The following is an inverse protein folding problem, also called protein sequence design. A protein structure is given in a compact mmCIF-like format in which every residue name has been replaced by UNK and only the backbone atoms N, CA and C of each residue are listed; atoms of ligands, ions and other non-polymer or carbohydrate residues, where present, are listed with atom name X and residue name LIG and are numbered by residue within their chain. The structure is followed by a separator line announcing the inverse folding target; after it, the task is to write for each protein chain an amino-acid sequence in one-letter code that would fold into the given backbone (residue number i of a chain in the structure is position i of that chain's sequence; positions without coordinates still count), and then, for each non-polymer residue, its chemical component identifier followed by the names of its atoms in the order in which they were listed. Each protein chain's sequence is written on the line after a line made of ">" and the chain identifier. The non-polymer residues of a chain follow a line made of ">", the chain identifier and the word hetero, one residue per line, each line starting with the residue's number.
data_IF_773468951397
#
_entry.id   IF_773468951397
#
_cell.length_a   1.000
_cell.length_b   1.000
_cell.length_c   1.000
_cell.angle_alpha   90.00
_cell.angle_beta   90.00
_cell.angle_gamma   90.00
#
_symmetry.space_group_name_H-M   'P 1'
#
loop_
_entity.id
_entity.type
_entity.pdbx_description
1 polymer ?
#
# COMPACT_ATOMS: atom_id res chain seq x y z
N UNK A 1 -16.59 -13.40 -4.99
CA UNK A 1 -16.87 -12.10 -5.20
C UNK A 1 -16.81 -11.95 -3.54
N UNK A 2 -16.50 -10.57 -3.19
CA UNK A 2 -15.71 -9.68 -2.01
C UNK A 2 -16.63 -9.72 -1.49
N UNK A 3 -16.56 -10.14 -0.12
CA UNK A 3 -17.35 -10.43 1.19
C UNK A 3 -17.02 -9.34 2.10
N UNK A 4 -17.83 -8.41 3.20
CA UNK A 4 -17.51 -8.00 3.86
C UNK A 4 -17.85 -8.90 5.20
N UNK A 5 -17.24 -8.61 6.47
CA UNK A 5 -17.40 -9.26 7.66
C UNK A 5 -18.31 -8.60 8.43
N UNK A 6 -19.55 -8.17 8.10
CA UNK A 6 -20.74 -7.92 8.69
C UNK A 6 -21.34 -8.26 10.12
N UNK A 7 -21.03 -9.18 10.28
CA UNK A 7 -21.41 -9.98 11.64
C UNK A 7 -20.25 -9.16 12.77
N UNK A 8 -19.35 -9.05 12.32
CA UNK A 8 -18.23 -8.24 13.13
C UNK A 8 -18.59 -6.96 13.84
N UNK A 9 -19.15 -6.27 12.57
CA UNK A 9 -19.51 -5.00 12.22
C UNK A 9 -21.23 -4.89 13.42
N UNK A 10 -21.78 -5.84 13.42
CA UNK A 10 -22.97 -5.84 14.35
C UNK A 10 -23.16 -5.77 15.42
N UNK A 11 -22.08 -7.20 15.29
CA UNK A 11 -21.10 -7.36 17.09
C UNK A 11 -20.69 -5.92 18.00
N UNK A 12 -19.99 -4.95 17.11
CA UNK A 12 -18.76 -4.13 17.53
C UNK A 12 -20.06 -3.01 18.02
N UNK A 13 -21.30 -2.81 16.96
CA UNK A 13 -22.15 -1.73 17.42
C UNK A 13 -23.00 -2.05 18.75
N UNK A 14 -23.73 -3.35 18.96
CA UNK A 14 -24.45 -3.41 20.16
C UNK A 14 -23.18 -3.84 21.30
N UNK A 15 -22.00 -4.43 21.53
CA UNK A 15 -20.90 -4.16 22.73
C UNK A 15 -20.36 -2.56 22.64
N UNK A 16 -20.08 -2.21 21.86
CA UNK A 16 -20.32 -0.37 22.34
C UNK A 16 -21.46 0.67 22.58
N UNK A 17 -22.86 -0.50 22.43
CA UNK A 17 -24.09 0.68 22.13
C UNK A 17 -23.85 1.56 21.65
N UNK A 18 -23.09 1.67 20.15
CA UNK A 18 -23.08 2.70 19.26
C UNK A 18 -24.45 3.28 19.10
N UNK A 19 -24.89 4.67 18.99
CA UNK A 19 -26.05 5.69 19.11
C UNK A 19 -26.07 6.10 16.95
N UNK A 20 -24.24 5.93 16.87
CA UNK A 20 -24.31 6.38 15.47
C UNK A 20 -23.08 6.10 14.48
N UNK A 21 -22.72 5.52 13.76
CA UNK A 21 -21.44 4.92 12.78
C UNK A 21 -21.41 5.41 11.95
N UNK A 22 -19.85 5.61 11.80
CA UNK A 22 -19.28 5.79 10.47
C UNK A 22 -18.87 4.72 9.20
N UNK A 23 -18.55 4.21 8.00
CA UNK A 23 -18.42 3.37 7.67
C UNK A 23 -17.32 3.62 6.38
N UNK A 24 -15.63 3.61 6.40
CA UNK A 24 -14.73 4.19 5.41
C UNK A 24 -14.43 2.78 4.54
N UNK A 25 -13.90 2.95 3.40
CA UNK A 25 -13.80 1.84 2.67
C UNK A 25 -13.00 2.03 1.53
N UNK A 26 -12.65 1.22 0.63
CA UNK A 26 -12.07 1.16 -0.67
C UNK A 26 -12.95 2.18 -1.84
N UNK A 27 -13.09 2.44 -2.85
CA UNK A 27 -13.93 2.80 -3.58
C UNK A 27 -14.69 1.41 -4.28
N UNK A 28 -13.63 0.76 -4.47
CA UNK A 28 -14.11 -0.52 -5.30
C UNK A 28 -15.39 -1.30 -4.43
N UNK A 29 -15.54 -1.22 -2.73
CA UNK A 29 -16.52 -1.34 -2.02
C UNK A 29 -17.34 -0.85 -1.69
N UNK A 30 -17.29 0.87 -2.39
CA UNK A 30 -18.94 1.44 -1.95
C UNK A 30 -20.14 1.04 -2.12
N UNK A 31 -20.25 0.21 -3.25
CA UNK A 31 -21.43 -0.74 -3.29
C UNK A 31 -21.91 -1.38 -2.05
N UNK A 32 -20.83 -2.03 -1.69
CA UNK A 32 -21.27 -3.03 -1.02
C UNK A 32 -21.48 -2.24 0.44
N UNK A 33 -20.33 -1.18 0.88
CA UNK A 33 -20.90 -0.62 2.13
C UNK A 33 -22.02 0.11 2.41
N UNK A 34 -22.90 0.74 0.92
CA UNK A 34 -24.39 1.07 1.07
C UNK A 34 -24.99 0.24 1.52
N UNK A 35 -24.87 -0.71 0.80
CA UNK A 35 -26.22 -2.05 1.01
C UNK A 35 -25.68 -2.76 3.28
N UNK A 36 -24.33 -2.71 3.74
CA UNK A 36 -24.22 -2.41 4.74
C UNK A 36 -24.74 -1.98 5.62
N UNK A 37 -24.44 -0.08 5.33
CA UNK A 37 -24.99 0.70 6.22
C UNK A 37 -26.51 1.03 6.10
N UNK A 38 -27.03 0.37 5.51
CA UNK A 38 -28.79 0.40 5.42
C UNK A 38 -29.26 -0.92 6.38
N UNK A 39 -28.17 -2.27 6.01
CA UNK A 39 -28.87 -3.00 6.72
C UNK A 39 -28.69 -2.57 8.71
N UNK A 40 -27.73 -1.80 8.58
CA UNK A 40 -27.09 -1.21 10.22
C UNK A 40 -28.81 0.11 10.67
N UNK A 41 -28.88 0.60 9.57
CA UNK A 41 -30.37 1.44 9.96
C UNK A 41 -31.53 0.86 10.04
N UNK A 42 -31.85 -0.46 9.19
CA UNK A 42 -32.83 -0.67 9.69
C UNK A 42 -32.78 -2.14 10.62
N UNK A 43 -31.55 -2.72 11.18
CA UNK A 43 -31.22 -3.83 11.82
C UNK A 43 -31.39 -2.57 13.52
N UNK A 44 -30.70 -1.68 13.57
CA UNK A 44 -30.18 -0.84 15.01
C UNK A 44 -31.02 0.07 15.08
N UNK A 45 -31.62 1.09 13.85
CA UNK A 45 -32.44 2.38 13.99
C UNK A 45 -31.50 3.43 14.44
N UNK A 46 -30.64 3.71 13.81
CA UNK A 46 -29.32 4.17 14.21
C UNK A 46 -28.49 4.84 12.81
N UNK A 47 -27.93 6.16 12.65
CA UNK A 47 -27.55 6.78 11.56
C UNK A 47 -26.53 6.07 11.04
N UNK A 48 -26.37 5.53 10.17
CA UNK A 48 -25.09 4.68 9.43
C UNK A 48 -24.82 6.09 8.19
N UNK A 49 -23.02 6.30 8.36
CA UNK A 49 -23.01 7.35 7.40
C UNK A 49 -22.13 6.68 6.78
N UNK A 50 -21.55 6.67 5.73
CA UNK A 50 -20.78 5.83 4.17
C UNK A 50 -19.72 7.47 4.19
N UNK A 51 -18.68 6.74 4.46
CA UNK A 51 -17.35 8.22 4.57
C UNK A 51 -17.07 8.04 2.40
N UNK A 52 -17.44 8.62 1.38
CA UNK A 52 -17.64 8.05 0.12
C UNK A 52 -16.05 9.34 -0.40
N UNK A 53 -15.43 9.65 0.53
CA UNK A 53 -14.00 10.22 -0.25
C UNK A 53 -13.03 9.06 -0.43
N UNK A 54 -12.31 9.68 -1.84
CA UNK A 54 -11.55 8.55 -1.93
C UNK A 54 -10.35 7.83 -0.75
N UNK A 55 -10.55 6.50 -0.60
CA UNK A 55 -9.57 5.95 0.60
C UNK A 55 -8.15 5.09 -0.34
N UNK A 56 -7.28 5.23 -0.11
CA UNK A 56 -5.95 4.64 -0.55
C UNK A 56 -5.62 3.57 0.26
N UNK A 57 -5.82 3.26 1.67
CA UNK A 57 -5.08 2.25 2.48
C UNK A 57 -5.26 2.43 3.65
N UNK A 58 -5.27 1.64 4.31
CA UNK A 58 -5.17 1.65 6.04
C UNK A 58 -4.35 2.92 6.90
N UNK A 59 -3.49 3.53 5.61
CA UNK A 59 -3.14 5.08 6.21
C UNK A 59 -3.81 6.18 6.42
N UNK A 60 -5.23 5.53 5.33
CA UNK A 60 -6.45 6.76 5.42
C UNK A 60 -7.73 6.13 6.10
N UNK A 61 -7.76 6.46 7.03
CA UNK A 61 -8.51 6.19 8.32
C UNK A 61 -9.88 7.44 8.39
N UNK A 62 -9.60 8.23 7.60
CA UNK A 62 -10.94 9.37 7.60
C UNK A 62 -11.40 9.26 9.16
N UNK A 63 -10.67 9.70 9.88
CA UNK A 63 -11.09 9.81 11.14
C UNK A 63 -11.61 10.97 11.44
N UNK A 64 -11.18 11.80 10.87
CA UNK A 64 -11.55 13.36 10.84
C UNK A 64 -13.19 13.40 10.64
N UNK A 65 -13.48 12.85 9.52
CA UNK A 65 -14.98 12.58 8.72
C UNK A 65 -15.75 12.34 9.85
N UNK A 66 -15.58 10.91 10.40
CA UNK A 66 -16.04 10.53 11.70
C UNK A 66 -16.25 11.20 13.16
N UNK A 67 -14.79 12.20 12.69
CA UNK A 67 -15.47 13.07 14.24
C UNK A 67 -16.32 14.18 14.29
N UNK A 68 -16.33 14.71 13.06
CA UNK A 68 -16.84 16.07 12.49
C UNK A 68 -18.48 15.21 12.40
N UNK A 69 -18.92 14.12 12.45
CA UNK A 69 -20.22 13.70 11.92
C UNK A 69 -21.09 13.20 13.20
N UNK A 70 -19.70 13.17 14.56
CA UNK A 70 -20.22 12.68 15.76
C UNK A 70 -20.28 11.17 16.01
N UNK A 71 -19.44 10.67 14.79
CA UNK A 71 -19.78 9.25 14.84
C UNK A 71 -19.14 8.58 16.13
N UNK A 72 -19.91 7.57 17.13
CA UNK A 72 -19.32 6.87 17.74
C UNK A 72 -18.37 5.67 17.66
N UNK A 73 -18.77 5.14 16.01
CA UNK A 73 -17.64 4.15 15.67
C UNK A 73 -16.96 4.42 14.67
N UNK A 74 -16.10 4.40 13.83
CA UNK A 74 -15.95 4.08 12.65
C UNK A 74 -15.57 3.01 11.71
N UNK A 75 -15.90 2.06 11.52
CA UNK A 75 -15.71 1.31 10.91
C UNK A 75 -14.30 1.51 9.53
N UNK A 76 -13.38 0.98 9.60
CA UNK A 76 -12.48 0.95 8.31
C UNK A 76 -12.54 -0.78 7.85
N UNK A 77 -13.04 -0.51 6.51
CA UNK A 77 -13.68 -1.44 5.75
C UNK A 77 -12.49 -1.88 5.07
N UNK A 78 -11.87 -3.46 4.77
CA UNK A 78 -10.85 -3.33 3.75
C UNK A 78 -9.46 -3.06 4.18
N UNK A 79 -8.33 -3.33 3.79
CA UNK A 79 -7.09 -2.75 4.05
C UNK A 79 -6.52 -3.04 5.36
N UNK A 80 -6.89 -4.59 5.88
CA UNK A 80 -6.64 -4.78 7.20
C UNK A 80 -5.45 -4.82 7.63
N UNK A 81 -5.16 -4.36 8.57
CA UNK A 81 -4.16 -4.53 9.47
C UNK A 81 -3.55 -4.73 10.66
N UNK A 82 -3.15 -5.30 11.80
CA UNK A 82 -2.95 -4.84 12.72
C UNK A 82 -2.36 -3.58 13.18
N UNK A 83 -2.90 -2.43 13.40
CA UNK A 83 -2.62 -1.16 14.33
C UNK A 83 -2.69 -0.70 15.73
N UNK A 84 -1.54 -0.94 16.38
CA UNK A 84 -1.11 -0.97 17.72
C UNK A 84 -1.89 0.42 18.54
N UNK A 85 -1.90 1.55 17.19
CA UNK A 85 -2.01 2.87 17.81
C UNK A 85 -3.45 3.66 17.37
N UNK A 86 -4.22 2.76 16.79
CA UNK A 86 -5.67 2.68 15.90
C UNK A 86 -6.08 3.86 17.31
N UNK A 87 -6.78 4.62 17.31
CA UNK A 87 -7.83 5.31 18.03
C UNK A 87 -9.25 4.63 17.90
N UNK A 88 -9.41 4.55 19.98
CA UNK A 88 -10.25 3.19 20.42
C UNK A 88 -11.68 3.41 19.78
N UNK A 89 -12.21 4.37 18.95
CA UNK A 89 -13.71 4.21 18.02
C UNK A 89 -13.24 3.65 16.88
N UNK A 90 -12.00 3.53 15.89
CA UNK A 90 -11.91 3.03 14.81
C UNK A 90 -11.91 1.50 15.23
N UNK A 91 -12.83 0.45 14.19
CA UNK A 91 -12.64 -0.83 14.39
C UNK A 91 -12.30 -1.41 12.73
N UNK A 92 -10.76 -2.11 12.22
CA UNK A 92 -10.71 -2.62 11.57
C UNK A 92 -11.98 -3.49 10.76
N UNK A 93 -12.54 -3.99 10.07
CA UNK A 93 -13.10 -4.86 9.39
C UNK A 93 -13.07 -5.55 7.97
N UNK A 94 -12.83 -6.85 8.39
CA UNK A 94 -11.97 -7.64 7.19
C UNK A 94 -13.39 -7.51 5.69
N UNK A 95 -12.26 -7.37 4.38
CA UNK A 95 -13.17 -7.52 3.36
C UNK A 95 -12.09 -8.74 2.56
N UNK A 96 -12.68 -9.73 2.19
CA UNK A 96 -12.27 -10.75 1.67
C UNK A 96 -12.88 -11.69 0.35
N UNK A 97 -12.39 -12.35 -0.58
CA UNK A 97 -12.20 -12.71 -1.66
C UNK A 97 -12.71 -14.19 -1.77
N UNK A 98 -13.48 -15.21 -2.07
CA UNK A 98 -13.49 -16.70 -2.18
C UNK A 98 -13.19 -16.95 -3.41
N UNK A 99 -12.86 -16.26 -3.99
CA UNK A 99 -12.28 -16.60 -5.77
C UNK A 99 -11.41 -17.69 -5.65
N UNK A 100 -11.25 -19.26 -6.37
CA UNK A 100 -10.88 -20.16 -6.57
C UNK A 100 -9.43 -19.85 -6.81
N UNK A 101 -8.43 -20.44 -6.44
CA UNK A 101 -6.46 -20.32 -6.77
C UNK A 101 -6.49 -21.53 -7.66
N UNK A 102 -7.00 -22.71 -7.71
CA UNK A 102 -6.91 -23.97 -8.40
C UNK A 102 -6.41 -23.89 -9.67
N UNK A 103 -7.06 -23.42 -10.56
CA UNK A 103 -6.92 -23.40 -11.83
C UNK A 103 -5.58 -23.08 -11.97
N UNK A 104 -5.60 -21.70 -11.21
CA UNK A 104 -4.36 -20.58 -11.41
C UNK A 104 -2.79 -21.46 -11.10
N UNK A 105 -3.08 -21.91 -9.61
CA UNK A 105 -1.86 -22.95 -9.19
C UNK A 105 -1.71 -24.19 -10.00
N UNK A 106 -2.87 -25.22 -10.72
CA UNK A 106 -1.57 -25.74 -11.66
C UNK A 106 -1.17 -25.30 -12.87
N UNK A 107 -1.55 -24.01 -13.28
CA UNK A 107 -0.38 -22.82 -14.34
C UNK A 107 0.58 -22.75 -13.34
N UNK A 108 1.09 -22.22 -12.21
CA UNK A 108 2.04 -22.15 -11.56
C UNK A 108 2.82 -23.19 -11.45
N UNK A 109 2.19 -24.30 -11.01
CA UNK A 109 3.05 -25.52 -10.71
C UNK A 109 3.95 -26.03 -12.44
N UNK A 110 3.38 -25.89 -13.22
CA UNK A 110 3.93 -26.09 -14.65
C UNK A 110 5.29 -24.82 -14.33
N UNK A 111 4.99 -24.34 -14.36
CA UNK A 111 6.57 -23.13 -14.75
C UNK A 111 7.37 -23.13 -13.34
N UNK A 112 6.84 -23.37 -12.35
CA UNK A 112 8.31 -23.19 -10.83
C UNK A 112 7.84 -24.47 -10.34
N UNK A 113 8.00 -26.29 -10.95
CA UNK A 113 8.02 -27.02 -10.70
C UNK A 113 9.44 -27.07 -9.97
N UNK A 114 9.64 -27.32 -9.63
CA UNK A 114 11.08 -27.95 -8.67
C UNK A 114 11.83 -26.34 -8.04
N UNK A 115 11.10 -25.48 -7.78
CA UNK A 115 11.73 -23.67 -7.48
C UNK A 115 11.49 -24.51 -6.11
N UNK A 116 12.13 -23.08 -5.63
CA UNK A 116 11.55 -22.54 -4.11
C UNK A 116 11.10 -21.30 -4.56
N UNK A 117 9.62 -20.78 -3.78
CA UNK A 117 9.13 -19.50 -4.37
C UNK A 117 9.12 -19.15 -2.88
N UNK A 118 8.62 -17.17 -2.29
CA UNK A 118 8.12 -16.56 -1.52
C UNK A 118 6.47 -16.98 -2.14
N UNK A 119 5.77 -17.23 -1.04
CA UNK A 119 3.99 -17.27 -1.18
C UNK A 119 3.84 -15.89 -0.82
N UNK A 120 2.82 -15.02 -1.32
CA UNK A 120 2.73 -13.54 -0.87
C UNK A 120 1.65 -12.85 -1.10
N UNK A 121 0.81 -12.01 -0.33
CA UNK A 121 -0.25 -11.70 -1.07
C UNK A 121 -0.92 -10.43 -0.06
N UNK A 122 -1.75 -9.97 -0.54
CA UNK A 122 -2.86 -8.77 0.30
C UNK A 122 -3.57 -9.37 1.25
N UNK A 123 -4.11 -8.51 2.06
CA UNK A 123 -5.08 -8.77 3.20
C UNK A 123 -6.21 -9.40 2.49
N UNK A 124 -6.87 -9.20 1.04
CA UNK A 124 -8.01 -9.74 0.39
C UNK A 124 -8.26 -11.39 0.14
N UNK A 125 -6.61 -11.68 0.34
CA UNK A 125 -6.58 -13.42 0.01
C UNK A 125 -5.51 -13.60 1.09
N UNK A 126 -5.40 -13.51 2.26
CA UNK A 126 -4.84 -13.86 3.38
C UNK A 126 -4.86 -15.16 3.90
N UNK A 127 -6.51 -15.27 4.09
CA UNK A 127 -6.95 -16.57 4.20
C UNK A 127 -6.73 -17.28 3.53
N UNK A 128 -6.37 -17.57 1.98
CA UNK A 128 -6.12 -18.50 1.25
C UNK A 128 -4.76 -18.77 1.19
N UNK A 129 -3.85 -18.30 1.56
CA UNK A 129 -2.16 -18.63 1.57
C UNK A 129 -1.72 -20.02 2.08
N UNK A 130 -2.50 -20.61 2.76
CA UNK A 130 -1.75 -21.69 3.66
C UNK A 130 -2.77 -23.08 2.50
N UNK A 131 -3.79 -22.92 2.41
CA UNK A 131 -4.67 -23.50 0.71
C UNK A 131 -3.95 -23.95 -0.47
N UNK A 132 -3.49 -22.77 -0.67
CA UNK A 132 -2.76 -22.49 -2.00
C UNK A 132 -1.05 -23.08 -1.75
N UNK A 133 -0.83 -23.03 -1.00
CA UNK A 133 0.84 -23.45 -0.65
C UNK A 133 0.83 -24.93 -0.54
N UNK A 134 -0.62 -25.95 -0.32
CA UNK A 134 -1.01 -27.20 -0.17
C UNK A 134 -0.88 -27.47 -1.36
N UNK A 135 -1.38 -26.67 -2.40
CA UNK A 135 -1.60 -27.39 -3.67
C UNK A 135 -0.05 -27.03 -4.57
N UNK A 136 0.28 -26.01 -4.29
CA UNK A 136 1.53 -25.84 -5.04
C UNK A 136 2.83 -26.62 -5.08
N UNK A 137 2.48 -27.37 -3.08
CA UNK A 137 3.47 -28.01 -2.69
C UNK A 137 3.24 -30.09 -3.39
N UNK A 138 2.11 -30.13 -3.16
CA UNK A 138 1.66 -31.25 -3.96
C UNK A 138 1.90 -31.57 -5.19
N UNK A 139 2.13 -29.89 -5.97
CA UNK A 139 2.73 -29.97 -7.53
C UNK A 139 4.47 -30.24 -7.17
N UNK A 140 5.07 -30.05 -6.44
CA UNK A 140 6.31 -30.29 -6.12
C UNK A 140 6.98 -28.71 -6.30
N UNK A 141 6.52 -28.01 -5.84
CA UNK A 141 6.81 -26.14 -5.88
C UNK A 141 7.15 -26.78 -4.55
N UNK A 142 8.00 -25.88 -4.15
CA UNK A 142 9.03 -25.52 -2.18
C UNK A 142 8.41 -23.89 -2.05
N UNK A 143 7.59 -23.71 -0.99
CA UNK A 143 6.96 -23.10 -0.95
C UNK A 143 7.61 -22.90 0.64
N UNK A 144 7.64 -20.93 0.43
CA UNK A 144 8.06 -20.36 1.97
C UNK A 144 7.28 -18.84 1.87
N UNK A 145 6.75 -18.64 2.80
CA UNK A 145 5.91 -17.71 3.95
C UNK A 145 6.67 -16.75 4.62
N UNK A 146 7.18 -15.52 4.22
CA UNK A 146 8.08 -14.82 5.29
C UNK A 146 7.23 -14.29 6.32
N UNK A 147 8.05 -14.36 7.32
CA UNK A 147 6.97 -13.64 8.56
C UNK A 147 7.52 -11.87 8.34
N UNK A 148 5.76 -11.80 8.71
CA UNK A 148 5.36 -10.57 9.20
C UNK A 148 5.74 -9.71 10.03
N UNK A 149 6.13 -8.69 9.65
CA UNK A 149 6.63 -7.13 10.75
C UNK A 149 6.03 -6.19 11.05
N UNK A 150 5.67 -5.85 12.20
CA UNK A 150 4.46 -4.63 12.50
C UNK A 150 3.21 -4.91 12.76
N UNK A 151 2.86 -4.27 11.89
CA UNK A 151 1.42 -4.52 11.37
C UNK A 151 1.06 -5.72 10.29
N UNK A 152 2.12 -6.25 9.88
CA UNK A 152 1.78 -7.27 8.76
C UNK A 152 1.88 -8.77 9.36
N UNK A 153 0.96 -9.11 8.51
CA UNK A 153 1.05 -10.87 8.78
C UNK A 153 1.87 -11.43 8.16
N UNK A 154 2.01 -13.06 8.24
CA UNK A 154 3.04 -13.44 7.23
C UNK A 154 2.42 -13.76 6.11
N UNK A 155 3.75 -13.05 5.11
CA UNK A 155 3.28 -13.63 4.11
C UNK A 155 2.07 -12.04 3.40
N UNK A 156 1.83 -11.50 4.10
CA UNK A 156 1.35 -10.31 3.86
C UNK A 156 2.45 -8.63 3.62
N UNK A 157 1.35 -8.44 2.47
CA UNK A 157 2.71 -7.42 2.19
C UNK A 157 1.26 -6.09 1.71
N UNK A 158 2.07 -4.53 2.06
CA UNK A 158 1.32 -3.72 1.39
C UNK A 158 1.94 -2.72 0.14
N UNK A 159 1.40 -2.01 -0.34
CA UNK A 159 2.22 -0.95 -1.31
C UNK A 159 3.22 -0.11 -1.01
N UNK A 160 3.91 -0.14 0.50
CA UNK A 160 5.09 0.11 0.80
C UNK A 160 5.74 -0.18 2.01
N UNK A 161 4.84 -1.70 2.15
CA UNK A 161 6.07 -2.59 3.30
C UNK A 161 6.08 -3.93 2.31
N UNK A 162 7.23 -4.47 2.43
CA UNK A 162 7.48 -5.81 1.51
C UNK A 162 8.14 -6.90 2.79
N UNK A 163 8.29 -6.56 3.76
CA UNK A 163 8.85 -7.34 5.10
C UNK A 163 8.94 -8.85 4.64
N UNK A 164 7.80 -9.49 4.53
CA UNK A 164 7.79 -10.94 4.02
C UNK A 164 8.40 -11.49 2.92
N UNK A 165 8.20 -10.44 1.66
CA UNK A 165 9.03 -10.88 0.63
C UNK A 165 10.75 -10.56 0.72
N UNK A 166 11.26 -9.81 1.71
CA UNK A 166 12.10 -9.46 2.21
C UNK A 166 13.26 -10.29 3.11
N UNK A 167 12.31 -11.14 3.73
CA UNK A 167 12.89 -12.45 4.55
C UNK A 167 13.26 -13.36 3.80
N UNK A 168 12.68 -13.67 3.09
CA UNK A 168 12.73 -15.00 2.05
C UNK A 168 13.83 -14.72 0.59
N UNK A 169 14.26 -13.55 0.60
CA UNK A 169 14.65 -13.16 -0.62
C UNK A 169 16.26 -14.21 -0.69
N UNK A 170 16.87 -14.34 -0.25
CA UNK A 170 17.96 -15.24 -0.11
C UNK A 170 18.15 -16.70 -0.46
N UNK A 171 16.91 -17.10 -0.22
CA UNK A 171 16.74 -18.98 0.00
C UNK A 171 15.42 -19.04 -1.37
N UNK A 172 14.81 -17.61 -2.19
CA UNK A 172 13.91 -18.36 -3.23
C UNK A 172 14.17 -18.08 -4.40
N UNK A 173 14.08 -18.63 -4.87
CA UNK A 173 14.24 -18.71 -6.94
C UNK A 173 13.30 -17.12 -7.51
N UNK A 174 11.74 -17.37 -7.24
CA UNK A 174 10.85 -16.49 -7.27
C UNK A 174 9.75 -16.35 -6.44
N UNK A 175 9.49 -14.99 -6.18
CA UNK A 175 8.21 -14.38 -5.82
C UNK A 175 6.63 -14.69 -6.25
N UNK A 176 5.84 -15.82 -5.84
CA UNK A 176 4.71 -15.43 -5.84
C UNK A 176 3.32 -15.00 -5.30
N UNK A 177 3.05 -13.68 -5.72
CA UNK A 177 1.63 -13.06 -5.23
C UNK A 177 0.56 -13.68 -5.67
N UNK A 178 -0.22 -13.68 -4.99
CA UNK A 178 -1.48 -14.16 -5.05
C UNK A 178 -2.78 -12.65 -5.16
N UNK A 179 -3.45 -12.74 -6.22
CA UNK A 179 -4.09 -11.71 -6.22
C UNK A 179 -4.17 -10.83 -7.76
N UNK A 180 -4.98 -9.85 -7.81
CA UNK A 180 -4.87 -8.80 -9.28
C UNK A 180 -3.44 -7.73 -9.70
N UNK A 181 -3.40 -7.25 -8.40
CA UNK A 181 -2.42 -5.70 -8.33
C UNK A 181 -0.57 -6.25 -8.70
N UNK A 182 -0.37 -5.76 -10.04
CA UNK A 182 0.53 -5.55 -10.31
C UNK A 182 1.51 -4.24 -9.93
N UNK A 183 0.90 -3.48 -9.01
CA UNK A 183 1.44 -3.00 -7.83
C UNK A 183 2.23 -3.28 -7.04
N UNK A 184 1.54 -4.56 -6.46
CA UNK A 184 2.22 -4.77 -4.73
C UNK A 184 3.22 -5.64 -5.37
N UNK A 185 2.87 -6.66 -6.57
CA UNK A 185 3.80 -7.19 -7.22
C UNK A 185 5.15 -6.85 -7.54
N UNK A 186 5.12 -5.49 -8.53
CA UNK A 186 6.24 -4.96 -8.93
C UNK A 186 6.96 -4.21 -7.86
N UNK A 187 6.43 -3.35 -6.28
CA UNK A 187 7.07 -3.26 -5.38
C UNK A 187 7.32 -4.45 -4.72
N UNK A 188 6.99 -5.84 -4.52
CA UNK A 188 8.20 -7.10 -4.31
C UNK A 188 9.21 -7.17 -4.94
N UNK A 189 8.73 -7.54 -6.62
CA UNK A 189 10.16 -7.53 -7.41
C UNK A 189 10.87 -6.60 -7.05
N UNK A 190 10.57 -5.08 -7.12
CA UNK A 190 11.98 -3.94 -6.67
C UNK A 190 12.53 -3.95 -5.41
N UNK A 191 11.77 -4.57 -4.17
CA UNK A 191 12.42 -4.24 -3.29
C UNK A 191 12.87 -5.72 -2.75
N UNK A 192 12.68 -6.51 -3.53
CA UNK A 192 13.60 -7.84 -3.43
C UNK A 192 15.08 -8.10 -4.57
N UNK A 193 14.48 -7.37 -5.57
CA UNK A 193 15.20 -7.94 -7.04
C UNK A 193 15.43 -8.83 -7.68
N UNK A 194 14.03 -10.07 -7.07
CA UNK A 194 13.78 -11.36 -7.77
C UNK A 194 12.71 -11.49 -8.56
N UNK A 195 13.14 -12.03 -9.62
CA UNK A 195 11.48 -12.41 -10.19
C UNK A 195 10.14 -12.83 -9.57
N UNK A 196 9.56 -11.79 -10.21
CA UNK A 196 8.38 -11.55 -9.30
C UNK A 196 6.53 -12.51 -10.16
N UNK A 197 5.96 -13.27 -9.92
CA UNK A 197 4.37 -13.94 -10.56
C UNK A 197 3.43 -13.03 -9.82
N UNK A 198 2.65 -12.88 -10.42
CA UNK A 198 0.87 -12.51 -10.45
C UNK A 198 0.38 -13.71 -10.36
N UNK A 199 -0.50 -14.35 -9.95
CA UNK A 199 -1.28 -15.56 -9.83
C UNK A 199 -2.62 -14.72 -9.76
N UNK A 200 -3.45 -14.92 -10.89
CA UNK A 200 -4.84 -13.88 -10.57
C UNK A 200 -5.63 -15.05 -11.53
N UNK A 201 -6.46 -14.81 -10.08
CA UNK A 201 -7.91 -15.72 -10.20
C UNK A 201 -9.03 -15.09 -10.87
N UNK A 202 -9.18 -14.09 -11.46
CA UNK A 202 -9.76 -13.60 -11.44
C UNK A 202 -10.12 -13.65 -13.51
N UNK A 203 -8.56 -13.11 -13.95
CA UNK A 203 -8.57 -13.27 -15.30
C UNK A 203 -7.61 -15.03 -15.35
N UNK A 204 -7.83 -15.82 -14.86
CA UNK A 204 -7.10 -17.35 -14.84
C UNK A 204 -5.81 -16.88 -15.70
N UNK A 205 -4.79 -16.18 -15.26
CA UNK A 205 -3.45 -15.95 -15.99
C UNK A 205 -1.89 -15.65 -14.78
N UNK A 206 -0.96 -16.28 -15.03
CA UNK A 206 0.12 -15.79 -14.53
C UNK A 206 0.97 -14.98 -15.72
N UNK A 207 1.47 -14.02 -14.46
CA UNK A 207 2.36 -13.19 -15.51
C UNK A 207 3.24 -12.27 -14.37
N UNK A 208 4.34 -12.34 -15.39
CA UNK A 208 5.65 -12.33 -14.95
C UNK A 208 5.27 -10.46 -14.88
N UNK A 209 6.08 -9.91 -13.80
CA UNK A 209 6.10 -8.19 -13.06
C UNK A 209 7.42 -7.67 -13.78
N UNK A 210 8.57 -8.57 -13.73
CA UNK A 210 9.64 -8.03 -13.68
C UNK A 210 10.36 -6.90 -14.76
N UNK A 211 9.48 -6.76 -16.24
CA UNK A 211 10.24 -5.99 -16.54
C UNK A 211 8.87 -4.58 -16.96
N UNK A 212 7.80 -5.09 -16.31
CA UNK A 212 7.01 -3.77 -15.57
C UNK A 212 7.61 -2.93 -14.51
N UNK A 213 8.40 -3.89 -13.39
CA UNK A 213 9.09 -3.14 -12.00
C UNK A 213 10.09 -2.41 -12.49
N UNK A 214 11.01 -3.08 -14.25
CA UNK A 214 12.10 -2.27 -14.29
C UNK A 214 12.03 -0.73 -15.00
N UNK A 215 10.51 -1.33 -15.67
CA UNK A 215 10.02 0.42 -16.63
C UNK A 215 9.76 1.07 -15.14
N UNK A 216 9.18 0.67 -14.16
CA UNK A 216 8.64 1.88 -12.88
C UNK A 216 10.10 2.58 -12.24
N UNK A 217 11.01 1.28 -12.11
CA UNK A 217 12.68 1.77 -11.40
C UNK A 217 13.27 2.67 -12.35
N UNK A 218 13.01 2.50 -13.84
CA UNK A 218 14.16 3.58 -15.03
C UNK A 218 13.34 5.28 -14.82
N UNK A 219 11.79 5.13 -15.07
CA UNK A 219 11.36 6.57 -14.61
C UNK A 219 11.42 6.78 -13.38
N UNK A 220 11.19 6.28 -11.96
CA UNK A 220 12.13 6.92 -10.82
C UNK A 220 13.21 7.32 -10.49
N UNK A 221 14.61 6.99 -11.53
CA UNK A 221 15.77 7.31 -11.61
C UNK A 221 16.05 8.14 -12.72
N UNK A 222 14.93 8.69 -13.98
CA UNK A 222 15.27 9.50 -14.46
C UNK A 222 14.37 10.47 -13.44
N UNK A 223 13.82 10.89 -12.65
CA UNK A 223 13.14 11.48 -11.78
C UNK A 223 13.93 12.33 -10.98
N UNK A 224 14.87 10.90 -10.13
CA UNK A 224 15.87 11.74 -9.64
C UNK A 224 16.93 12.13 -10.22
N UNK A 225 17.73 11.91 -11.55
CA UNK A 225 18.60 12.70 -11.87
C UNK A 225 17.83 13.91 -12.46
N UNK A 226 16.76 13.98 -12.85
CA UNK A 226 15.65 15.84 -13.06
C UNK A 226 16.18 16.34 -12.07
N UNK A 227 15.50 15.58 -10.76
CA UNK A 227 15.74 16.69 -9.52
C UNK A 227 16.78 17.08 -8.71
N UNK A 228 17.76 16.64 -9.28
CA UNK A 228 19.42 16.94 -8.91
C UNK A 228 19.67 18.07 -9.71
N UNK A 229 19.13 18.57 -10.12
CA UNK A 229 19.27 19.78 -11.64
C UNK A 229 18.97 20.95 -10.77
N UNK A 230 17.34 20.60 -10.19
CA UNK A 230 16.70 21.30 -9.17
C UNK A 230 17.73 22.35 -8.22
N UNK A 231 17.34 23.82 -8.20
CA UNK A 231 17.93 24.57 -7.35
C UNK A 231 17.09 24.94 -5.80
N UNK A 232 15.34 24.59 -6.13
CA UNK A 232 14.60 25.04 -4.71
C UNK A 232 13.51 24.08 -4.75
N UNK A 233 13.12 23.45 -3.66
CA UNK A 233 12.83 22.16 -3.69
C UNK A 233 11.28 22.35 -2.68
N UNK A 234 10.39 21.65 -2.89
CA UNK A 234 9.04 21.45 -2.06
C UNK A 234 8.85 20.31 -1.36
N UNK A 235 9.08 20.27 0.17
CA UNK A 235 8.78 18.82 0.88
C UNK A 235 7.07 19.10 1.50
N UNK A 236 6.23 17.78 0.91
CA UNK A 236 5.11 17.72 1.14
C UNK A 236 5.32 16.92 2.58
N UNK A 237 4.35 17.31 3.29
CA UNK A 237 4.03 16.72 4.53
C UNK A 237 2.48 15.88 3.95
N UNK A 238 2.31 14.75 4.04
CA UNK A 238 0.74 14.21 3.99
C UNK A 238 0.03 14.13 5.62
N UNK A 239 -1.13 14.78 5.27
CA UNK A 239 -2.34 15.02 6.21
C UNK A 239 -3.15 14.04 6.42
N UNK A 240 -2.87 12.81 5.76
CA UNK A 240 -3.81 11.98 6.02
C UNK A 240 -3.17 10.87 7.65
N UNK A 241 -3.97 10.32 8.51
CA UNK A 241 -3.38 9.79 9.36
C UNK A 241 -2.18 9.39 9.52
N UNK A 242 -2.12 7.73 8.77
CA UNK A 242 -1.37 6.89 8.31
C UNK A 242 -0.20 7.36 7.17
N UNK A 243 0.20 9.02 7.16
CA UNK A 243 1.36 9.78 5.95
C UNK A 243 1.68 10.57 6.34
N UNK A 244 1.19 10.75 7.06
CA UNK A 244 1.62 11.97 8.46
C UNK A 244 3.72 11.89 8.85
N UNK A 245 4.49 12.81 8.13
CA UNK A 245 5.96 12.27 8.62
C UNK A 245 6.42 13.68 8.50
N UNK A 246 5.97 14.02 9.60
CA UNK A 246 6.96 15.75 10.10
C UNK A 246 8.51 15.54 10.04
N UNK A 247 8.72 14.67 11.08
CA UNK A 247 10.19 14.24 10.92
C UNK A 247 10.72 14.27 10.33
N UNK A 248 10.53 13.03 9.06
CA UNK A 248 10.67 12.88 7.86
C UNK A 248 11.28 13.88 6.96
N UNK A 249 10.33 14.78 7.10
CA UNK A 249 10.17 16.25 6.09
C UNK A 249 11.45 17.02 6.63
N UNK A 250 11.51 17.12 8.00
CA UNK A 250 12.23 17.95 8.60
C UNK A 250 13.98 17.53 7.87
N UNK A 251 13.92 16.43 8.41
CA UNK A 251 15.35 15.62 8.27
C UNK A 251 16.03 15.82 6.65
N UNK A 252 14.93 15.58 5.20
CA UNK A 252 15.13 16.25 4.11
C UNK A 252 15.38 17.39 3.92
N UNK A 253 14.17 18.75 4.49
CA UNK A 253 14.67 19.81 4.59
C UNK A 253 16.50 20.08 4.99
N UNK A 254 16.54 19.78 5.79
CA UNK A 254 18.19 19.80 6.88
C UNK A 254 19.19 19.33 5.75
N UNK A 255 19.00 18.30 5.39
CA UNK A 255 19.92 17.67 4.32
C UNK A 255 20.15 18.08 3.10
N UNK A 256 18.75 18.94 2.39
CA UNK A 256 19.19 19.43 1.20
C UNK A 256 19.56 20.84 1.58
N UNK A 257 19.49 21.33 2.46
CA UNK A 257 19.80 22.69 2.61
C UNK A 257 21.37 23.03 2.55
N UNK A 258 21.87 21.25 3.43
CA UNK A 258 23.41 21.07 3.44
C UNK A 258 23.70 21.51 2.12
N UNK A 259 23.06 20.67 1.42
CA UNK A 259 23.79 20.55 0.02
C UNK A 259 23.33 21.95 -0.73
N UNK A 260 23.22 23.04 -0.64
CA UNK A 260 23.19 24.29 -1.12
C UNK A 260 21.74 24.22 -1.62
N UNK A 261 20.68 23.39 -1.46
CA UNK A 261 19.46 23.84 -1.82
C UNK A 261 18.39 24.83 -1.11
N UNK A 262 17.50 25.29 -1.78
CA UNK A 262 16.60 26.02 -1.09
C UNK A 262 15.56 25.16 -0.80
N UNK A 263 14.87 25.38 0.39
CA UNK A 263 13.89 24.74 1.05
C UNK A 263 12.33 25.09 1.34
N UNK A 264 11.48 24.82 0.91
CA UNK A 264 9.75 25.08 1.24
C UNK A 264 9.28 24.69 1.50
N UNK A 265 7.99 23.91 2.79
CA UNK A 265 7.80 22.85 3.10
C UNK A 265 6.13 23.47 2.99
N UNK A 266 5.38 21.89 2.38
CA UNK A 266 3.90 22.60 2.23
C UNK A 266 3.12 21.23 2.95
N UNK A 267 2.11 21.36 3.47
CA UNK A 267 0.91 20.27 4.35
C UNK A 267 0.26 20.34 2.96
N UNK A 268 -0.39 19.36 2.60
CA UNK A 268 -1.75 18.59 1.67
C UNK A 268 -2.39 17.24 2.33
N UNK A 269 -3.64 17.54 1.88
CA UNK A 269 -4.53 15.93 1.69
C UNK A 269 -4.37 15.10 1.02
N UNK A 270 -4.51 15.77 -0.34
CA UNK A 270 -4.24 15.14 -1.74
C UNK A 270 -3.43 15.55 -2.55
N UNK A 271 -2.75 14.68 -2.79
CA UNK A 271 -1.32 15.49 -3.59
C UNK A 271 -1.61 15.22 -5.22
N UNK A 272 -2.07 16.26 -5.73
CA UNK A 272 -2.30 15.87 -7.15
C UNK A 272 -1.29 16.54 -8.27
N UNK A 273 -1.44 16.95 -9.35
CA UNK A 273 -0.31 17.08 -10.61
C UNK A 273 -0.99 18.91 -10.50
N UNK A 274 -2.42 19.01 -10.58
CA UNK A 274 -3.01 20.20 -10.62
C UNK A 274 -2.94 21.52 -9.09
N UNK A 275 -2.98 20.41 -8.00
CA UNK A 275 -2.49 21.49 -7.01
C UNK A 275 -1.27 21.63 -7.39
N UNK A 276 -0.16 21.17 -7.46
CA UNK A 276 1.48 21.14 -7.21
C UNK A 276 1.90 22.23 -8.59
N UNK A 277 1.01 22.38 -9.46
CA UNK A 277 0.50 23.36 -10.61
C UNK A 277 0.73 24.80 -10.16
N UNK A 278 -0.22 25.07 -9.07
CA UNK A 278 -0.36 26.24 -8.73
C UNK A 278 0.55 26.79 -7.42
N UNK A 279 1.63 25.80 -7.23
CA UNK A 279 2.87 26.17 -6.21
C UNK A 279 4.21 27.09 -6.99
N UNK A 280 4.30 28.01 -7.02
CA UNK A 280 5.21 28.45 -7.98
C UNK A 280 6.80 28.86 -7.34
N UNK A 281 7.88 28.74 -8.15
CA UNK A 281 8.84 28.80 -7.35
C UNK A 281 9.86 28.20 -7.30
N UNK A 282 9.12 26.78 -7.36
CA UNK A 282 9.57 25.31 -7.22
C UNK A 282 9.70 24.47 -8.06
N UNK A 283 11.72 23.84 -8.38
CA UNK A 283 11.97 22.67 -9.06
C UNK A 283 11.31 21.70 -9.34
N UNK A 284 11.69 21.02 -8.00
CA UNK A 284 10.97 19.69 -7.94
C UNK A 284 10.21 19.75 -6.32
N UNK A 285 9.56 18.47 -6.08
CA UNK A 285 9.57 17.93 -5.21
C UNK A 285 9.37 16.71 -4.77
N UNK A 286 9.30 16.98 -3.21
CA UNK A 286 9.75 15.62 -2.35
C UNK A 286 8.46 15.25 -1.58
N UNK A 287 7.78 14.11 -1.28
CA UNK A 287 6.12 14.05 -0.42
C UNK A 287 6.52 12.58 0.07
N UNK A 288 6.51 13.21 1.79
CA UNK A 288 6.78 11.86 2.69
C UNK A 288 5.61 11.12 3.37
N UNK A 289 5.08 10.90 1.89
CA UNK A 289 3.34 10.62 2.13
C UNK A 289 2.85 9.11 1.94
N UNK A 290 3.15 8.71 0.52
CA UNK A 290 2.80 7.49 0.54
C UNK A 290 3.77 7.17 -1.31
N UNK A 291 4.46 6.15 -1.29
CA UNK A 291 5.36 5.63 -2.80
C UNK A 291 4.63 5.80 -3.50
N UNK A 292 3.33 4.90 -3.59
CA UNK A 292 2.07 4.81 -4.43
C UNK A 292 2.36 6.51 -5.85
N UNK A 293 2.11 7.46 -4.90
CA UNK A 293 1.82 8.82 -5.20
C UNK A 293 2.49 9.16 -6.51
N UNK A 294 3.79 9.25 -6.37
CA UNK A 294 5.26 9.02 -7.34
C UNK A 294 4.95 8.26 -8.58
N UNK A 295 4.72 7.35 -8.01
CA UNK A 295 4.71 5.86 -8.89
C UNK A 295 3.74 5.59 -9.75
N UNK A 296 2.31 6.10 -9.26
CA UNK A 296 1.15 5.66 -9.97
C UNK A 296 0.98 6.98 -11.18
N UNK A 297 1.20 8.36 -10.91
CA UNK A 297 0.77 9.27 -11.16
C UNK A 297 2.14 9.91 -12.06
N UNK A 298 1.44 10.85 -13.03
CA UNK A 298 1.93 11.86 -13.70
C UNK A 298 2.03 13.45 -13.23
N UNK A 299 3.38 13.79 -13.21
CA UNK A 299 3.55 14.85 -12.62
C UNK A 299 4.50 15.70 -13.27
N UNK A 300 4.62 16.90 -13.67
CA UNK A 300 4.88 17.86 -14.89
C UNK A 300 6.42 18.39 -14.11
N UNK A 301 6.60 18.33 -12.71
CA UNK A 301 7.86 18.38 -12.20
C UNK A 301 8.44 17.30 -11.20
N UNK A 302 9.55 16.90 -11.35
CA UNK A 302 9.78 15.50 -10.67
C UNK A 302 9.39 15.62 -9.27
N UNK A 303 8.73 14.50 -9.07
CA UNK A 303 7.72 14.28 -7.55
C UNK A 303 8.83 12.99 -6.86
N UNK A 304 9.34 12.97 -5.89
CA UNK A 304 10.12 12.19 -5.12
C UNK A 304 9.23 11.84 -4.08
N UNK A 305 9.55 10.20 -4.08
CA UNK A 305 8.95 9.42 -2.65
C UNK A 305 10.12 9.48 -1.48
N UNK A 306 10.08 9.24 -0.82
CA UNK A 306 11.01 8.87 0.56
C UNK A 306 12.53 7.91 -0.23
N UNK A 307 12.04 6.76 -0.52
CA UNK A 307 13.64 6.33 -1.06
C UNK A 307 13.99 6.91 -2.28
N UNK A 308 13.51 7.71 -3.29
CA UNK A 308 14.05 8.56 -4.35
C UNK A 308 14.80 9.63 -4.12
N UNK A 309 14.23 10.51 -2.79
CA UNK A 309 14.23 11.38 -1.56
C UNK A 309 15.79 11.30 -1.11
N UNK A 310 15.66 9.72 -0.65
CA UNK A 310 17.42 9.29 -0.17
C UNK A 310 18.58 9.47 -1.22
N UNK A 311 17.98 8.61 -2.50
CA UNK A 311 18.63 8.67 -3.59
C UNK A 311 18.82 9.97 -4.00
N UNK A 312 18.24 10.56 -4.00
CA UNK A 312 18.80 11.93 -4.58
C UNK A 312 20.17 12.53 -3.77
N UNK A 313 19.38 12.68 -2.69
CA UNK A 313 20.70 13.24 -1.35
C UNK A 313 22.14 12.46 -1.96
N UNK A 314 21.99 11.03 -2.30
CA UNK A 314 23.40 10.10 -2.54
C UNK A 314 23.88 11.17 -3.66
N UNK A 315 23.33 11.26 -4.52
CA UNK A 315 23.78 11.71 -5.87
C UNK A 315 24.20 13.18 -6.25
N UNK A 316 23.62 13.95 -5.21
CA UNK A 316 24.25 14.98 -5.05
C UNK A 316 25.42 14.95 -4.13
N UNK A 317 25.82 14.23 -3.36
CA UNK A 317 27.20 13.39 -2.31
C UNK A 317 28.20 12.67 -3.50
N UNK A 318 28.14 12.58 -5.03
CA UNK A 318 28.29 11.75 -5.51
C UNK A 318 28.84 9.84 -5.33
N UNK A 319 27.31 9.64 -5.18
CA UNK A 319 27.33 8.46 -4.24
C UNK A 319 26.70 7.43 -5.13
N UNK A 320 26.17 6.29 -4.74
CA UNK A 320 25.81 5.58 -5.79
C UNK A 320 24.57 4.87 -5.38
N UNK A 321 23.58 5.02 -6.34
CA UNK A 321 22.37 4.36 -6.28
C UNK A 321 21.66 3.58 -6.50
N UNK A 322 22.44 2.36 -6.51
CA UNK A 322 22.39 0.58 -6.67
C UNK A 322 21.25 0.43 -5.81
N UNK A 323 20.14 -0.32 -5.90
CA UNK A 323 19.42 -1.33 -4.91
C UNK A 323 18.13 0.33 -4.34
N UNK A 324 18.79 0.82 -4.65
CA UNK A 324 17.94 2.14 -3.74
C UNK A 324 16.30 1.77 -3.18
N UNK A 325 15.72 1.22 -4.10
CA UNK A 325 14.67 0.00 -3.51
C UNK A 325 14.54 -1.09 -3.53
N UNK A 326 15.84 -1.62 -3.13
CA UNK A 326 15.80 -2.98 -2.66
C UNK A 326 15.90 -3.19 -1.15
N UNK A 327 14.41 -2.45 -0.34
CA UNK A 327 14.38 -2.21 0.70
C UNK A 327 13.19 -2.72 1.36
N UNK A 328 12.76 -2.91 2.79
CA UNK A 328 11.48 -3.75 2.67
C UNK A 328 10.66 -2.65 2.98
N UNK A 329 10.43 -1.26 3.34
CA UNK A 329 9.88 -0.51 3.54
C UNK A 329 10.43 1.16 3.05
N UNK A 330 9.48 1.32 2.26
CA UNK A 330 9.32 2.69 1.29
C UNK A 330 8.54 4.02 2.27
N UNK A 331 8.61 4.18 3.63
CA UNK A 331 7.79 4.85 4.07
C UNK A 331 9.09 6.02 4.66
#
# INVERSE_FOLDING_TARGET
>A
MIKIDEESIFKEIKERKAVSVALNAPDGLLPKVQETAAKIMKRFGIPAYVLADTTWGSCDLNSNGAKVLAADVLFNIGHTISLDTIEKNVVMIDAFDDISFEKIAEKCINILKGKTISLITDSQHLHQIEPVKKMLETGGVKVKIGKGKGQLNDGQVFGCEFYPASETKEIVDANVFLGQSNFHAAGIALSTNIPTYVLDPYFNEIREVTEFANKLQRKATLAIYKASEAKTFGIIVGLKEGQLSKLTALKFKRELEKEGKEVQLFALTNITNERLQNIKGIDAFIQVACPRISTDNQFDKPLLSTPQATALLKILRNESIDGYLQIPHWL
#
